data_IF_512893982307
#
_entry.id   IF_512893982307
#
_cell.length_a   1.000
_cell.length_b   1.000
_cell.length_c   1.000
_cell.angle_alpha   90.00
_cell.angle_beta   90.00
_cell.angle_gamma   90.00
#
_symmetry.space_group_name_H-M   'P 1'
#
loop_
_entity.id
_entity.type
_entity.pdbx_description
1 polymer ?
#
# COMPACT_ATOMS: atom_id res chain seq x y z
N UNK A 1 14.24 -14.38 9.90
CA UNK A 1 14.70 -14.37 8.29
C UNK A 1 13.67 -14.62 7.55
N UNK A 2 13.17 -13.63 6.40
CA UNK A 2 12.17 -13.41 5.88
C UNK A 2 11.98 -14.63 4.87
N UNK A 3 10.40 -15.27 5.00
CA UNK A 3 9.79 -15.65 4.09
C UNK A 3 9.02 -15.66 2.85
N UNK A 4 9.82 -13.85 2.54
CA UNK A 4 8.92 -13.25 1.21
C UNK A 4 10.38 -14.10 0.05
N UNK A 5 9.37 -14.44 -1.00
CA UNK A 5 10.11 -14.57 -1.92
C UNK A 5 10.84 -13.57 -2.89
N UNK A 6 11.87 -13.64 -3.34
CA UNK A 6 13.58 -12.95 -3.68
C UNK A 6 13.06 -12.43 -4.12
N UNK A 7 12.16 -12.14 -5.27
CA UNK A 7 11.98 -11.08 -6.58
C UNK A 7 10.58 -10.37 -6.19
N UNK A 8 10.13 -10.37 -5.02
CA UNK A 8 9.22 -9.73 -3.80
C UNK A 8 7.90 -10.29 -4.55
N UNK A 9 7.82 -11.49 -5.67
CA UNK A 9 6.20 -11.67 -6.20
C UNK A 9 5.19 -11.97 -5.18
N UNK A 10 5.40 -12.37 -4.01
CA UNK A 10 4.41 -12.45 -3.10
C UNK A 10 3.81 -11.02 -2.25
N UNK A 11 4.47 -9.94 -3.06
CA UNK A 11 4.82 -8.44 -1.85
C UNK A 11 4.00 -7.66 -2.98
N UNK A 12 3.26 -6.56 -2.28
CA UNK A 12 2.04 -5.58 -2.55
C UNK A 12 2.69 -4.69 -1.48
N UNK A 13 3.02 -3.12 -2.14
CA UNK A 13 3.07 -2.11 -1.98
C UNK A 13 1.87 -1.38 -1.98
N UNK A 14 1.42 -0.60 -0.81
CA UNK A 14 -0.14 -0.52 -0.91
C UNK A 14 0.03 1.10 -0.23
N UNK A 15 0.40 2.54 -1.05
CA UNK A 15 0.33 3.50 -0.84
C UNK A 15 -1.54 4.40 -0.17
N UNK A 16 -1.64 4.40 0.74
CA UNK A 16 -3.07 5.11 1.36
C UNK A 16 -3.10 6.78 1.33
N UNK A 17 -3.95 7.34 0.96
CA UNK A 17 -4.37 8.85 0.57
C UNK A 17 -5.35 9.01 -0.03
N UNK A 18 -5.67 10.22 -0.32
CA UNK A 18 -7.10 11.10 -1.00
C UNK A 18 -6.57 12.37 -1.32
N UNK A 19 -7.14 12.78 -2.14
CA UNK A 19 -7.15 14.13 -2.60
C UNK A 19 -7.41 15.20 -1.95
N UNK A 20 -7.46 14.95 -0.67
CA UNK A 20 -7.30 16.23 0.27
C UNK A 20 -5.63 16.10 1.14
N UNK A 21 -5.64 14.88 0.78
CA UNK A 21 -4.12 14.62 1.37
C UNK A 21 -4.60 14.39 2.99
N UNK A 22 -5.44 13.82 3.17
CA UNK A 22 -5.57 14.42 5.08
C UNK A 22 -6.91 12.57 5.02
N UNK A 23 -6.15 11.85 5.36
CA UNK A 23 -6.36 10.23 5.46
C UNK A 23 -5.68 10.20 7.46
N UNK A 24 -7.43 9.60 8.05
CA UNK A 24 -7.00 9.04 9.31
C UNK A 24 -6.58 7.67 9.39
N UNK A 25 -5.39 6.96 10.03
CA UNK A 25 -5.35 5.37 9.75
C UNK A 25 -5.15 5.44 11.99
N UNK A 26 -5.36 4.75 12.87
CA UNK A 26 -5.66 4.42 14.00
C UNK A 26 -4.51 3.37 13.97
N UNK A 27 -3.67 3.07 15.77
CA UNK A 27 -3.30 2.50 16.43
C UNK A 27 -1.36 3.00 15.76
N UNK A 28 -1.14 4.01 15.80
CA UNK A 28 -0.04 4.37 14.87
C UNK A 28 0.92 4.78 15.81
N UNK A 29 2.13 4.59 16.21
CA UNK A 29 3.33 4.84 16.97
C UNK A 29 3.83 6.69 17.14
N UNK A 30 3.05 7.25 15.95
CA UNK A 30 3.44 8.50 15.52
C UNK A 30 2.29 9.59 16.46
N UNK A 31 0.95 8.39 17.13
CA UNK A 31 0.36 9.82 17.52
C UNK A 31 0.49 9.95 19.48
N UNK A 32 -0.49 11.20 18.84
CA UNK A 32 0.41 11.79 19.94
C UNK A 32 -0.88 11.92 21.03
N UNK A 33 -2.21 11.35 20.62
CA UNK A 33 -3.23 10.81 21.44
C UNK A 33 -3.65 9.54 21.72
N UNK A 34 -3.86 9.01 23.09
CA UNK A 34 -4.46 8.02 23.57
C UNK A 34 -5.48 7.19 22.79
N UNK A 35 -5.93 7.56 22.10
CA UNK A 35 -6.70 7.00 20.87
C UNK A 35 -6.07 6.28 19.14
N UNK A 36 -4.37 6.46 19.70
CA UNK A 36 -3.51 6.22 18.50
C UNK A 36 -4.27 7.00 17.37
N UNK A 37 -4.87 7.73 17.07
CA UNK A 37 -5.50 8.35 15.42
C UNK A 37 -3.87 9.44 15.24
N UNK A 38 -3.35 9.01 13.65
CA UNK A 38 -2.87 10.21 12.86
C UNK A 38 -3.30 10.00 11.86
N UNK A 39 -3.03 11.35 11.39
CA UNK A 39 -3.91 12.15 10.27
C UNK A 39 -2.26 12.33 8.94
N UNK A 40 -2.35 11.13 8.22
CA UNK A 40 -1.67 11.03 7.47
C UNK A 40 -2.03 12.62 5.92
N UNK A 41 -0.80 12.26 5.74
CA UNK A 41 -1.17 13.45 4.10
C UNK A 41 -1.14 11.85 3.03
N UNK A 42 -0.09 11.10 3.29
CA UNK A 42 -0.33 10.01 2.36
C UNK A 42 0.56 8.73 3.93
N UNK A 43 0.49 7.29 3.93
CA UNK A 43 1.02 6.46 4.50
C UNK A 43 1.20 5.26 3.15
N UNK A 44 2.28 4.25 3.63
CA UNK A 44 2.53 3.10 2.58
C UNK A 44 2.59 1.83 3.99
N UNK A 45 2.17 0.73 3.51
CA UNK A 45 1.68 -0.22 4.08
C UNK A 45 2.82 -1.58 2.93
N UNK A 46 2.90 -2.44 3.51
CA UNK A 46 3.35 -3.61 2.44
C UNK A 46 2.20 -5.19 2.95
N UNK A 47 1.74 -5.59 1.63
CA UNK A 47 0.92 -6.85 2.53
C UNK A 47 1.80 -7.72 1.30
N UNK A 48 1.80 -8.95 2.26
CA UNK A 48 2.50 -10.30 2.03
C UNK A 48 1.68 -11.25 1.66
N UNK A 49 1.20 -11.94 0.36
CA UNK A 49 0.75 -13.29 0.22
C UNK A 49 1.30 -14.28 0.98
N UNK A 50 1.13 -15.07 1.82
CA UNK A 50 1.16 -16.48 2.16
C UNK A 50 0.87 -17.25 1.80
N UNK A 51 0.96 -18.73 1.35
CA UNK A 51 0.38 -20.21 1.28
C UNK A 51 0.03 -20.67 2.57
N UNK A 52 -0.82 -20.89 3.32
CA UNK A 52 -1.19 -21.73 4.34
C UNK A 52 -1.04 -23.16 4.02
N UNK A 53 -0.44 -24.05 5.27
CA UNK A 53 -0.77 -25.35 4.63
C UNK A 53 -1.71 -26.34 4.09
N UNK A 54 -2.92 -25.52 4.73
CA UNK A 54 -4.12 -25.88 4.18
C UNK A 54 -4.71 -25.10 2.52
N UNK A 55 -3.40 -24.92 1.72
CA UNK A 55 -3.71 -24.64 0.58
C UNK A 55 -4.34 -23.21 0.27
N UNK A 56 -4.63 -22.32 1.31
CA UNK A 56 -5.37 -20.95 1.10
C UNK A 56 -4.43 -19.51 1.50
N UNK A 57 -4.22 -18.79 0.42
CA UNK A 57 -4.13 -17.32 0.81
C UNK A 57 -4.16 -16.82 1.94
N UNK A 58 -3.16 -16.41 3.02
CA UNK A 58 -3.33 -15.47 4.03
C UNK A 58 -2.50 -14.17 3.48
N UNK A 59 -2.76 -13.03 3.88
CA UNK A 59 -2.22 -11.62 3.41
C UNK A 59 -2.13 -11.11 4.93
N UNK A 60 -0.83 -10.88 5.05
CA UNK A 60 -0.38 -10.69 6.13
C UNK A 60 0.26 -8.90 5.67
N UNK A 61 -0.15 -8.04 6.70
CA UNK A 61 0.21 -6.44 6.68
C UNK A 61 1.46 -6.41 7.29
N UNK A 62 2.34 -5.80 6.91
CA UNK A 62 3.74 -4.83 7.38
C UNK A 62 3.56 -3.44 7.14
N UNK A 63 3.09 -3.10 8.48
CA UNK A 63 3.04 -1.73 8.87
C UNK A 63 4.51 -1.23 9.73
N UNK A 64 5.28 -0.31 9.93
CA UNK A 64 6.12 -0.22 10.37
C UNK A 64 5.61 1.19 11.35
N UNK A 65 4.72 1.40 10.64
CA UNK A 65 4.55 2.41 11.68
C UNK A 65 3.65 2.48 12.66
N UNK A 66 2.94 1.16 12.66
CA UNK A 66 1.83 0.83 13.02
C UNK A 66 2.36 0.49 15.02
N UNK A 67 1.28 0.50 15.68
CA UNK A 67 1.45 -0.38 17.66
C UNK A 67 1.09 -1.67 17.34
N UNK A 68 0.36 -1.97 16.48
CA UNK A 68 -0.58 -3.26 16.32
C UNK A 68 0.78 -4.62 15.61
N UNK A 69 0.85 -5.69 16.31
CA UNK A 69 1.50 -7.07 15.85
C UNK A 69 2.01 -6.14 14.40
N UNK A 70 3.20 -6.89 14.38
CA UNK A 70 3.67 -6.64 12.67
C UNK A 70 4.99 -7.34 12.60
N UNK A 71 4.39 -8.55 11.56
CA UNK A 71 3.26 -8.46 10.58
C UNK A 71 1.63 -9.14 11.53
N UNK A 72 0.58 -8.49 11.07
CA UNK A 72 -0.87 -9.27 11.20
C UNK A 72 -1.62 -9.36 10.61
N UNK A 73 -2.60 -10.14 10.03
CA UNK A 73 -3.76 -10.57 9.12
C UNK A 73 -4.54 -9.53 8.49
N UNK A 74 -4.15 -9.28 7.42
CA UNK A 74 -4.90 -8.22 6.89
C UNK A 74 -6.60 -7.68 7.30
N UNK A 75 -7.63 -8.78 7.14
CA UNK A 75 -8.77 -8.60 8.07
C UNK A 75 -8.60 -7.80 9.24
N UNK A 76 -7.74 -8.45 10.62
CA UNK A 76 -7.49 -7.76 11.71
C UNK A 76 -6.56 -6.18 11.04
N UNK A 77 -6.07 -5.91 10.28
CA UNK A 77 -5.30 -4.50 10.35
C UNK A 77 -6.28 -3.80 9.77
N UNK A 78 -7.26 -4.22 9.12
CA UNK A 78 -8.52 -2.92 8.44
C UNK A 78 -9.38 -2.75 9.50
N UNK A 79 -9.58 -3.71 10.20
CA UNK A 79 -10.58 -3.65 11.41
C UNK A 79 -10.13 -2.64 12.64
N UNK A 80 -8.87 -2.33 12.83
CA UNK A 80 -8.30 -1.84 14.05
C UNK A 80 -7.74 -0.59 13.64
N UNK A 81 -6.64 -0.59 12.15
CA UNK A 81 -5.88 0.68 12.16
C UNK A 81 -6.48 1.46 10.75
N UNK A 82 -7.71 0.54 10.23
CA UNK A 82 -8.44 1.23 8.64
C UNK A 82 -9.50 1.98 9.63
N UNK A 83 -10.55 0.66 9.86
CA UNK A 83 -12.02 1.24 9.40
C UNK A 83 -12.54 1.52 11.53
N UNK A 84 -12.98 3.04 11.30
CA UNK A 84 -13.26 2.87 12.93
C UNK A 84 -14.96 2.49 12.50
N UNK A 85 -15.57 2.36 14.19
CA UNK A 85 -16.64 1.95 14.08
C UNK A 85 -17.90 3.42 13.85
N UNK A 86 -17.46 4.27 13.02
CA UNK A 86 -18.56 5.34 12.56
C UNK A 86 -18.72 5.73 11.33
N UNK A 87 -19.05 6.39 10.78
CA UNK A 87 -18.98 6.70 9.13
C UNK A 87 -18.09 7.90 9.25
N UNK A 88 -17.40 8.12 8.57
CA UNK A 88 -16.37 9.31 8.36
C UNK A 88 -16.66 10.59 7.29
N UNK A 89 -16.08 11.76 7.28
CA UNK A 89 -16.22 12.49 6.53
C UNK A 89 -16.36 12.08 5.41
N UNK A 90 -16.43 12.13 4.43
CA UNK A 90 -16.07 11.31 2.78
C UNK A 90 -14.75 12.28 2.35
N UNK A 91 -14.37 13.67 3.02
CA UNK A 91 -13.40 14.24 2.94
C UNK A 91 -12.70 13.34 3.35
N UNK A 92 -12.56 12.57 4.41
CA UNK A 92 -11.24 11.69 4.99
C UNK A 92 -11.87 10.26 4.17
N UNK A 93 -12.31 9.96 3.39
CA UNK A 93 -11.98 8.50 2.99
C UNK A 93 -10.68 8.51 1.95
N UNK A 94 -10.08 6.72 2.72
CA UNK A 94 -9.36 6.83 1.88
C UNK A 94 -9.49 5.96 0.36
N UNK A 95 -8.18 6.17 0.02
CA UNK A 95 -8.11 5.44 -1.70
C UNK A 95 -6.74 4.47 -1.24
N UNK A 96 -6.81 3.30 -2.17
CA UNK A 96 -5.31 2.37 -1.72
C UNK A 96 -4.77 2.36 -3.36
N UNK A 97 -3.75 2.55 -3.44
CA UNK A 97 -3.18 2.19 -4.73
C UNK A 97 -2.67 1.03 -3.86
N UNK A 98 -2.78 0.01 -5.31
CA UNK A 98 -2.14 -1.44 -5.21
C UNK A 98 -1.05 -1.43 -5.97
N UNK A 99 0.48 -1.61 -5.51
CA UNK A 99 1.26 -2.08 -6.48
C UNK A 99 2.12 -3.14 -6.05
N UNK A 100 2.20 -3.96 -7.26
CA UNK A 100 3.01 -5.56 -7.25
C UNK A 100 4.63 -4.94 -7.40
N UNK A 101 4.93 -5.76 -6.11
CA UNK A 101 6.64 -4.91 -5.57
C UNK A 101 7.79 -5.59 -6.78
N UNK A 102 7.65 -6.57 -7.69
CA UNK A 102 8.57 -6.40 -8.94
C UNK A 102 8.69 -4.85 -9.76
N UNK A 103 7.24 -4.61 -9.53
CA UNK A 103 7.07 -3.77 -10.68
C UNK A 103 7.80 -2.07 -9.74
N UNK A 104 7.10 -1.75 -8.33
CA UNK A 104 7.78 -0.73 -7.54
C UNK A 104 8.99 -0.56 -7.40
N UNK A 105 10.14 -2.27 -7.32
CA UNK A 105 11.13 -2.11 -7.75
C UNK A 105 12.34 -1.40 -8.59
N UNK A 106 11.50 -1.78 -9.47
CA UNK A 106 12.50 -1.26 -10.94
C UNK A 106 11.36 0.56 -11.45
N UNK A 107 10.44 0.57 -10.91
CA UNK A 107 9.35 1.93 -11.74
C UNK A 107 9.60 2.87 -10.47
N UNK A 108 10.17 2.79 -8.88
CA UNK A 108 9.96 3.63 -7.97
C UNK A 108 10.92 4.68 -7.82
N UNK A 109 10.78 6.09 -7.73
CA UNK A 109 11.59 6.70 -7.27
C UNK A 109 11.40 8.21 -6.21
N UNK A 110 12.51 8.30 -5.39
CA UNK A 110 12.11 9.56 -4.58
C UNK A 110 13.31 10.12 -4.50
N UNK A 111 13.82 11.63 -4.83
CA UNK A 111 14.79 12.38 -4.46
C UNK A 111 15.08 13.03 -3.27
N UNK A 112 13.41 12.38 -2.19
CA UNK A 112 13.40 13.20 -0.82
C UNK A 112 12.97 14.43 -0.46
N UNK A 113 12.59 15.42 -1.71
CA UNK A 113 12.26 16.78 -1.55
C UNK A 113 11.57 17.16 -0.79
N UNK A 114 10.20 16.16 -0.86
CA UNK A 114 9.30 16.09 -0.19
C UNK A 114 9.34 16.38 1.29
N UNK A 115 10.68 15.92 1.86
CA UNK A 115 10.72 15.82 3.38
C UNK A 115 11.67 16.89 3.98
N UNK A 116 11.97 17.82 3.08
CA UNK A 116 12.23 18.96 3.24
C UNK A 116 11.39 20.19 3.69
N UNK A 117 11.64 20.93 4.24
CA UNK A 117 11.12 22.60 4.96
C UNK A 117 11.41 23.54 3.51
N UNK A 118 10.44 24.99 3.83
CA UNK A 118 10.33 25.51 2.76
C UNK A 118 11.95 26.27 2.57
N UNK A 119 13.03 26.11 3.81
CA UNK A 119 14.33 26.39 4.29
C UNK A 119 15.25 25.22 3.43
N UNK A 120 14.49 24.50 3.48
CA UNK A 120 15.68 23.09 2.95
C UNK A 120 15.98 22.33 3.78
N UNK A 121 16.06 22.39 4.92
CA UNK A 121 15.92 21.32 6.09
C UNK A 121 15.23 20.23 6.27
N UNK A 122 15.53 19.34 6.73
CA UNK A 122 14.99 17.70 6.94
C UNK A 122 13.85 17.90 7.72
N UNK A 123 12.85 17.60 7.30
CA UNK A 123 11.73 17.55 8.21
C UNK A 123 11.92 16.69 9.32
N UNK A 124 12.41 15.04 8.55
CA UNK A 124 13.12 14.14 9.26
C UNK A 124 14.03 13.86 9.15
N UNK A 125 15.27 13.06 9.92
CA UNK A 125 16.44 12.85 9.42
C UNK A 125 15.72 11.87 7.87
N UNK A 126 16.98 11.37 7.43
CA UNK A 126 16.42 10.76 6.06
C UNK A 126 17.34 9.47 6.11
N UNK A 127 16.53 8.34 5.22
CA UNK A 127 17.95 7.00 5.63
C UNK A 127 19.10 7.45 5.19
N UNK A 128 19.74 6.93 5.67
CA UNK A 128 21.64 6.92 5.35
C UNK A 128 22.12 6.41 4.01
N UNK A 129 20.88 5.78 3.14
CA UNK A 129 21.33 5.03 1.86
C UNK A 129 21.17 6.30 0.79
N UNK A 130 21.34 5.79 -0.27
CA UNK A 130 21.38 7.10 -0.83
C UNK A 130 19.77 7.02 -1.40
N UNK A 131 19.37 8.43 -2.08
CA UNK A 131 18.13 8.37 -2.69
C UNK A 131 17.40 7.02 -3.76
N UNK A 132 16.66 6.50 -4.00
CA UNK A 132 15.93 5.41 -4.87
C UNK A 132 15.64 6.27 -6.37
N UNK A 133 16.34 5.66 -7.55
CA UNK A 133 16.19 5.78 -8.30
C UNK A 133 15.92 4.59 -9.66
N UNK A 134 14.88 5.16 -10.18
CA UNK A 134 14.34 3.93 -10.71
C UNK A 134 15.20 3.67 -12.05
N UNK A 135 14.79 2.54 -12.43
CA UNK A 135 15.48 1.77 -13.34
C UNK A 135 15.57 2.25 -15.15
N UNK A 136 14.61 3.64 -15.12
CA UNK A 136 14.47 4.33 -16.26
C UNK A 136 15.35 5.20 -15.94
N UNK A 137 16.08 5.68 -14.95
CA UNK A 137 16.65 6.89 -14.57
C UNK A 137 15.82 8.10 -14.09
N UNK A 138 14.73 7.61 -13.98
CA UNK A 138 14.05 8.68 -13.28
C UNK A 138 14.41 9.14 -11.49
N UNK A 139 14.05 9.91 -11.01
CA UNK A 139 14.66 10.62 -9.78
C UNK A 139 13.77 10.80 -8.15
N UNK A 140 12.09 11.17 -9.09
CA UNK A 140 11.27 11.70 -8.12
C UNK A 140 10.31 11.00 -8.85
N UNK A 141 9.14 9.94 -8.73
CA UNK A 141 7.95 10.23 -9.05
C UNK A 141 6.94 9.47 -7.72
N UNK A 142 7.19 9.79 -6.79
CA UNK A 142 6.61 9.88 -5.20
C UNK A 142 5.22 10.74 -5.65
N UNK A 143 5.09 11.72 -6.20
CA UNK A 143 3.80 12.16 -6.38
C UNK A 143 3.02 11.38 -7.24
N UNK A 144 3.59 10.38 -8.46
CA UNK A 144 2.38 9.71 -8.93
C UNK A 144 2.12 8.49 -8.48
N UNK A 145 2.23 8.22 -7.02
CA UNK A 145 2.21 6.77 -6.38
C UNK A 145 1.01 7.38 -5.32
N UNK A 146 0.56 8.63 -4.79
CA UNK A 146 0.01 9.73 -3.83
C UNK A 146 -0.66 9.83 -4.33
N UNK A 147 -0.72 10.25 -5.67
CA UNK A 147 -2.04 11.06 -6.02
C UNK A 147 -2.96 9.92 -6.67
N UNK A 148 -4.31 9.78 -5.99
CA UNK A 148 -5.01 8.96 -6.08
C UNK A 148 -6.72 10.25 -6.20
N UNK A 149 -7.60 9.76 -6.78
CA UNK A 149 -8.66 10.69 -7.20
C UNK A 149 -9.82 8.80 -7.05
N UNK A 150 -11.49 9.68 -6.72
CA UNK A 150 -12.43 8.45 -6.91
C UNK A 150 -12.00 7.74 -8.18
N UNK A 151 -12.20 8.97 -9.24
CA UNK A 151 -12.70 8.67 -10.70
C UNK A 151 -11.25 7.79 -11.46
N UNK A 152 -10.22 7.05 -10.68
CA UNK A 152 -8.79 6.48 -10.84
C UNK A 152 -9.36 4.95 -10.55
N UNK A 153 -10.51 4.55 -9.92
CA UNK A 153 -11.11 3.48 -9.26
C UNK A 153 -11.56 3.03 -10.88
N UNK A 154 -10.78 1.68 -11.82
CA UNK A 154 -11.86 1.40 -12.68
C UNK A 154 -13.21 0.51 -12.33
N UNK A 155 -13.89 0.83 -13.33
CA UNK A 155 -15.76 0.47 -12.85
C UNK A 155 -15.55 -1.33 -13.27
N UNK A 156 -14.43 -1.65 -13.89
CA UNK A 156 -14.40 -3.26 -14.06
C UNK A 156 -13.23 -3.54 -13.06
N UNK A 157 -13.68 -4.92 -12.38
CA UNK A 157 -12.76 -5.54 -11.58
C UNK A 157 -11.72 -6.53 -12.81
N UNK A 158 -11.97 -7.09 -13.89
CA UNK A 158 -10.78 -7.74 -14.57
C UNK A 158 -10.00 -6.74 -15.03
N UNK A 159 -10.31 -5.70 -15.71
CA UNK A 159 -9.30 -4.44 -15.45
C UNK A 159 -8.39 -4.28 -14.35
N UNK A 160 -8.92 -4.05 -12.87
CA UNK A 160 -8.25 -4.27 -12.05
C UNK A 160 -6.78 -5.23 -12.03
N UNK A 161 -7.66 -6.86 -11.50
CA UNK A 161 -7.03 -7.91 -11.99
C UNK A 161 -5.35 -7.95 -12.79
N UNK A 162 -6.48 -7.34 -13.69
CA UNK A 162 -5.19 -7.10 -15.10
C UNK A 162 -3.85 -5.99 -14.67
N UNK A 163 -4.37 -5.41 -13.82
CA UNK A 163 -3.62 -3.98 -14.37
C UNK A 163 -2.62 -4.16 -13.05
N UNK A 164 -2.74 -4.59 -11.92
CA UNK A 164 -1.67 -5.26 -10.97
C UNK A 164 -0.71 -5.39 -11.58
N UNK A 165 -0.40 -6.25 -12.67
CA UNK A 165 0.95 -6.75 -13.12
C UNK A 165 1.63 -6.04 -14.17
N UNK A 166 0.56 -5.01 -14.45
CA UNK A 166 1.46 -4.72 -16.27
C UNK A 166 1.03 -3.43 -15.90
N UNK A 167 0.64 -2.50 -14.63
CA UNK A 167 0.75 -0.94 -14.38
C UNK A 167 1.29 -0.72 -13.70
N UNK A 168 2.70 0.47 -14.04
CA UNK A 168 3.56 1.27 -13.91
C UNK A 168 3.22 1.68 -11.89
N UNK A 169 2.21 2.10 -12.07
CA UNK A 169 1.66 2.94 -10.51
C UNK A 169 0.58 1.97 -10.31
N UNK A 170 0.26 0.70 -10.49
CA UNK A 170 -0.59 -0.15 -9.59
C UNK A 170 -1.64 0.43 -10.21
N UNK A 171 -2.96 -0.42 -8.99
CA UNK A 171 -3.80 -0.03 -9.67
C UNK A 171 -4.30 0.62 -8.01
N UNK A 172 -6.08 1.88 -8.63
CA UNK A 172 -6.56 2.33 -7.31
C UNK A 172 -7.62 2.17 -7.16
N UNK A 173 -7.89 1.32 -5.35
CA UNK A 173 -9.03 1.09 -4.98
C UNK A 173 -9.54 1.55 -3.86
N UNK A 174 -11.01 1.69 -3.27
CA UNK A 174 -11.43 1.97 -2.08
C UNK A 174 -11.42 0.95 -0.98
N UNK A 175 -11.39 1.89 0.00
CA UNK A 175 -11.36 0.60 1.36
C UNK A 175 -12.47 0.03 1.50
N UNK A 176 -13.32 -1.05 0.89
CA UNK A 176 -14.76 -1.26 0.78
C UNK A 176 -13.70 -2.66 -0.02
N UNK A 177 -13.26 -2.40 -0.96
CA UNK A 177 -12.53 -3.53 -1.81
C UNK A 177 -11.63 -3.84 -1.36
N UNK A 178 -10.74 -3.97 -0.53
CA UNK A 178 -9.13 -3.70 0.22
C UNK A 178 -9.38 -5.19 0.35
N UNK A 179 -10.06 -5.85 1.12
CA UNK A 179 -10.08 -7.70 1.61
C UNK A 179 -10.37 -8.38 0.24
N UNK A 180 -11.50 -8.03 -0.09
CA UNK A 180 -12.09 -8.58 -1.35
C UNK A 180 -11.15 -8.80 -2.40
N UNK A 181 -10.42 -7.77 -2.94
CA UNK A 181 -9.41 -7.57 -4.12
C UNK A 181 -8.27 -8.35 -3.98
N UNK A 182 -7.42 -8.38 -2.64
CA UNK A 182 -6.68 -9.36 -2.51
C UNK A 182 -7.01 -10.86 -2.67
N UNK A 183 -8.38 -10.95 -2.57
CA UNK A 183 -8.98 -12.58 -2.24
C UNK A 183 -9.14 -13.05 -4.34
N UNK A 184 -9.37 -12.27 -5.07
CA UNK A 184 -9.74 -12.18 -6.07
C UNK A 184 -8.52 -11.99 -6.40
N UNK A 185 -7.18 -11.61 -6.40
CA UNK A 185 -5.86 -11.79 -7.28
C UNK A 185 -5.65 -13.12 -6.86
N UNK A 186 -5.31 -13.70 -5.98
CA UNK A 186 -5.30 -15.10 -5.57
C UNK A 186 -5.69 -16.20 -5.79
N UNK A 187 -7.17 -15.95 -6.22
CA UNK A 187 -7.74 -16.79 -7.29
C UNK A 187 -7.64 -16.86 -8.28
N UNK A 188 -7.52 -15.87 -9.43
CA UNK A 188 -6.94 -15.77 -10.65
C UNK A 188 -5.61 -16.47 -11.02
N UNK A 189 -4.64 -16.21 -9.94
CA UNK A 189 -3.49 -16.78 -9.88
C UNK A 189 -3.47 -18.40 -9.72
N UNK A 190 -4.42 -19.07 -9.67
CA UNK A 190 -4.66 -20.31 -8.99
C UNK A 190 -5.09 -20.77 -10.77
N UNK A 191 -6.03 -20.40 -10.75
CA UNK A 191 -6.58 -20.77 -12.01
C UNK A 191 -5.84 -20.80 -13.47
N UNK A 192 -5.20 -19.23 -13.42
CA UNK A 192 -3.95 -19.69 -14.40
C UNK A 192 -2.65 -20.84 -14.32
N UNK A 193 -2.43 -21.28 -12.80
CA UNK A 193 -1.69 -22.17 -13.12
C UNK A 193 -1.97 -23.72 -13.37
N UNK A 194 -3.71 -23.85 -13.29
CA UNK A 194 -4.07 -25.00 -13.49
C UNK A 194 -4.49 -25.21 -15.20
N UNK A 195 -4.39 -24.09 -15.72
CA UNK A 195 -4.76 -23.97 -17.13
C UNK A 195 -3.70 -24.18 -17.86
N UNK A 196 -2.39 -23.75 -17.52
CA UNK A 196 -1.27 -24.26 -17.89
C UNK A 196 -0.18 -25.83 -18.07
N UNK A 197 -1.05 -26.85 -17.27
CA UNK A 197 -0.36 -27.87 -16.80
C UNK A 197 -1.67 -29.10 -17.88
#
# INVERSE_FOLDING_TARGET
MGLADREGADLFVVFISNEEKRIPLWCQKASKTADGLVIWDYHVICIQSQNNNEGNAQFMVWDLDSSLPCPMPLKQYINEAILPPFSLNPRYSRLFRVVHAPILFQCFASDRSHMKDSLGNWISPPPVYKPIVAEDGTKNNLDEYIQMRASDIPSDVEALINGIYSNKYGVVINGTMLESFFTQIYQRRQFSTLLCQ
#
